data_IF_808784112226
#
_entry.id   IF_808784112226
#
_cell.length_a   1.000
_cell.length_b   1.000
_cell.length_c   1.000
_cell.angle_alpha   90.00
_cell.angle_beta   90.00
_cell.angle_gamma   90.00
#
_symmetry.space_group_name_H-M   'P 1'
#
loop_
_entity.id
_entity.type
_entity.pdbx_description
1 polymer ?
#
# COMPACT_ATOMS: atom_id res chain seq x y z
N UNK A 1 6.64 -5.90 -10.74
CA UNK A 1 6.04 -6.76 -10.45
C UNK A 1 4.14 -6.57 -10.65
N UNK A 2 3.81 -7.23 -11.19
CA UNK A 2 2.12 -7.41 -11.48
C UNK A 2 1.14 -8.69 -10.85
N UNK A 3 0.19 -7.98 -10.77
CA UNK A 3 -0.83 -9.30 -10.03
C UNK A 3 -2.80 -8.44 -9.93
N UNK A 4 -3.67 -9.24 -9.91
CA UNK A 4 -4.58 -8.93 -9.67
C UNK A 4 -5.39 -9.05 -8.23
N UNK A 5 -5.79 -8.59 -7.20
CA UNK A 5 -6.08 -8.25 -6.07
C UNK A 5 -8.03 -8.33 -6.45
N UNK A 6 -8.10 -9.74 -5.73
CA UNK A 6 -10.18 -10.09 -5.72
C UNK A 6 -10.23 -9.33 -4.61
N UNK A 7 -9.35 -9.37 -3.42
CA UNK A 7 -9.83 -9.33 -2.09
C UNK A 7 -8.78 -7.80 -1.45
N UNK A 8 -9.32 -6.72 -1.22
CA UNK A 8 -9.01 -5.51 -1.06
C UNK A 8 -9.64 -5.11 0.85
N UNK A 9 -9.02 -4.88 1.53
CA UNK A 9 -9.24 -4.44 2.67
C UNK A 9 -8.46 -3.89 3.89
N UNK A 10 -9.15 -2.52 4.48
CA UNK A 10 -8.38 -1.44 4.96
C UNK A 10 -8.89 -1.48 6.63
N UNK A 11 -8.03 -1.19 7.63
CA UNK A 11 -8.82 -0.74 9.31
C UNK A 11 -7.54 0.05 9.45
N UNK A 12 -8.63 1.15 10.48
CA UNK A 12 -7.86 2.02 11.03
C UNK A 12 -7.77 1.80 12.39
N UNK A 13 -7.54 0.82 13.30
CA UNK A 13 -8.04 0.81 15.05
C UNK A 13 -6.32 0.72 15.91
N UNK A 14 -6.22 1.18 16.64
CA UNK A 14 -5.33 1.40 18.04
C UNK A 14 -3.90 2.85 17.08
N UNK A 15 -4.79 3.41 16.69
CA UNK A 15 -3.47 4.38 16.09
C UNK A 15 -2.79 3.92 14.63
N UNK A 16 -3.23 2.92 14.31
CA UNK A 16 -2.57 2.47 12.50
C UNK A 16 -3.35 2.26 11.89
N UNK A 17 -3.06 2.76 10.92
CA UNK A 17 -3.64 2.44 9.61
C UNK A 17 -3.17 1.39 8.77
N UNK A 18 -4.19 0.65 8.15
CA UNK A 18 -3.92 -0.40 6.92
C UNK A 18 -4.26 -0.63 5.79
N UNK A 19 -3.81 -1.00 4.96
CA UNK A 19 -3.93 -1.08 3.68
C UNK A 19 -3.25 -2.38 3.02
N UNK A 20 -4.42 -3.90 2.70
CA UNK A 20 -4.06 -5.01 2.06
C UNK A 20 -4.68 -4.81 0.94
N UNK A 21 -3.86 -5.70 -0.31
CA UNK A 21 -3.75 -6.20 -1.66
C UNK A 21 -4.06 -7.72 -2.00
N UNK A 22 -4.60 -8.28 -2.17
CA UNK A 22 -4.49 -9.87 -2.16
C UNK A 22 -5.08 -10.23 -3.33
N UNK A 23 -4.81 -11.70 -4.17
CA UNK A 23 -5.02 -11.99 -5.20
C UNK A 23 -6.16 -13.38 -4.52
N UNK A 24 -6.48 -13.87 -3.55
CA UNK A 24 -7.58 -14.45 -2.85
C UNK A 24 -7.62 -14.19 -1.03
N UNK A 25 -8.82 -14.15 -0.62
CA UNK A 25 -9.04 -13.65 0.78
C UNK A 25 -8.32 -14.95 1.73
N UNK A 26 -8.46 -16.20 1.03
CA UNK A 26 -8.05 -17.92 1.82
C UNK A 26 -6.98 -18.09 1.41
N UNK A 27 -6.84 -18.32 0.66
CA UNK A 27 -5.22 -18.68 -0.24
C UNK A 27 -4.66 -17.59 -0.87
N UNK A 28 -4.28 -16.78 0.10
CA UNK A 28 -3.32 -15.93 -0.68
C UNK A 28 -1.77 -16.15 -0.91
N UNK A 29 -1.82 -16.08 -2.53
CA UNK A 29 -0.13 -16.43 -3.00
C UNK A 29 0.43 -14.75 -3.56
N UNK A 30 -0.33 -14.00 -3.75
CA UNK A 30 -0.02 -12.82 -4.09
C UNK A 30 -0.62 -11.69 -3.23
N UNK A 31 0.64 -10.63 -2.37
CA UNK A 31 -0.51 -9.40 -1.76
C UNK A 31 0.48 -8.55 -2.11
N UNK A 32 0.25 -7.31 -1.41
CA UNK A 32 0.88 -6.01 -0.69
C UNK A 32 0.05 -5.61 0.44
N UNK A 33 0.88 -5.45 1.72
CA UNK A 33 -0.02 -4.70 2.68
C UNK A 33 0.76 -3.66 2.73
N UNK A 34 0.25 -2.74 3.28
CA UNK A 34 1.07 -1.36 3.63
C UNK A 34 0.21 -0.84 5.19
N UNK A 35 1.01 -0.67 6.41
CA UNK A 35 0.72 -0.16 7.73
C UNK A 35 1.28 1.16 7.72
N UNK A 36 0.73 1.61 8.87
CA UNK A 36 1.55 2.66 9.55
C UNK A 36 1.06 3.62 10.62
N UNK A 37 1.91 3.70 11.95
CA UNK A 37 1.34 4.65 12.54
C UNK A 37 1.00 5.63 12.72
N UNK A 38 0.18 6.30 13.01
CA UNK A 38 -0.61 7.62 12.58
C UNK A 38 0.04 8.87 13.86
N UNK A 39 0.18 8.73 14.83
CA UNK A 39 0.72 9.42 16.29
C UNK A 39 1.62 8.84 16.44
N UNK A 40 2.93 8.93 15.61
CA UNK A 40 4.49 8.03 16.00
C UNK A 40 5.30 8.91 16.99
N UNK A 41 5.02 8.35 18.33
CA UNK A 41 5.90 9.08 19.16
C UNK A 41 7.94 8.65 18.85
N UNK A 42 8.29 9.56 19.89
CA UNK A 42 9.76 9.68 19.56
C UNK A 42 10.59 7.86 19.48
N UNK A 43 9.49 6.69 19.87
CA UNK A 43 10.51 5.59 19.69
C UNK A 43 9.98 5.18 18.48
N UNK A 44 8.87 5.82 18.08
CA UNK A 44 7.91 4.75 17.04
C UNK A 44 9.49 5.56 15.85
N UNK A 45 9.33 6.85 15.75
CA UNK A 45 10.31 7.98 15.07
C UNK A 45 11.59 6.79 14.88
N UNK A 46 11.94 6.74 15.94
CA UNK A 46 13.72 6.04 16.35
C UNK A 46 13.64 4.97 15.97
N UNK A 47 12.82 3.78 15.60
CA UNK A 47 12.09 2.30 15.27
C UNK A 47 11.72 2.56 13.97
N UNK A 48 11.21 3.80 13.25
CA UNK A 48 11.11 3.90 11.63
C UNK A 48 9.88 3.64 11.42
N UNK A 49 8.89 3.40 12.37
CA UNK A 49 7.51 3.36 12.55
C UNK A 49 6.84 4.18 11.84
N UNK A 50 7.30 5.59 11.96
CA UNK A 50 6.72 7.18 11.63
C UNK A 50 6.70 7.20 9.73
N UNK A 51 7.28 5.48 9.13
CA UNK A 51 7.23 5.43 8.08
C UNK A 51 6.45 4.38 7.91
N UNK A 52 6.00 3.67 6.50
CA UNK A 52 5.19 3.12 6.03
C UNK A 52 5.89 2.14 6.21
N UNK A 53 5.15 1.03 6.89
CA UNK A 53 5.78 -0.44 6.76
C UNK A 53 5.27 -1.09 5.38
N UNK A 54 5.65 -1.87 4.44
CA UNK A 54 5.53 -2.59 2.84
C UNK A 54 5.59 -3.47 3.14
N UNK A 55 5.30 -4.35 2.65
CA UNK A 55 5.18 -6.25 3.24
C UNK A 55 4.73 -6.50 1.42
N UNK A 56 5.31 -7.46 0.94
CA UNK A 56 4.93 -8.54 -0.57
C UNK A 56 5.42 -9.48 -0.95
N UNK A 57 3.88 -10.04 -0.40
CA UNK A 57 3.82 -11.60 -0.48
C UNK A 57 4.54 -12.52 0.51
N UNK A 58 5.64 -11.87 1.34
CA UNK A 58 6.27 -12.46 2.61
C UNK A 58 6.54 -11.70 3.55
N UNK A 59 6.91 -11.83 4.74
CA UNK A 59 7.31 -10.62 5.93
C UNK A 59 9.05 -11.38 5.35
N UNK A 60 9.37 -11.64 4.77
CA UNK A 60 10.87 -11.53 4.71
C UNK A 60 11.35 -10.39 3.45
N UNK A 61 10.17 -10.15 2.84
CA UNK A 61 10.07 -9.03 1.50
C UNK A 61 9.27 -8.00 2.23
N UNK A 62 9.74 -7.52 3.54
CA UNK A 62 9.44 -6.30 4.39
C UNK A 62 10.26 -5.56 4.48
N UNK A 63 9.66 -4.13 4.53
CA UNK A 63 10.74 -2.68 4.67
C UNK A 63 9.76 -1.95 5.23
N UNK A 64 10.31 -0.95 6.37
CA UNK A 64 9.88 0.62 6.62
C UNK A 64 10.86 1.20 5.50
N UNK A 65 9.88 2.11 4.95
CA UNK A 65 10.26 2.67 3.39
C UNK A 65 9.46 3.67 3.19
N UNK A 66 10.26 4.25 1.63
CA UNK A 66 8.98 5.20 1.34
C UNK A 66 8.24 4.84 -0.02
N UNK A 67 7.08 5.03 0.05
CA UNK A 67 6.37 5.33 -1.81
C UNK A 67 6.60 6.43 -1.72
N UNK A 68 7.31 6.55 -3.41
CA UNK A 68 7.08 8.04 -4.16
C UNK A 68 6.86 8.11 -4.75
N UNK A 69 5.45 7.09 -5.24
CA UNK A 69 4.57 7.83 -6.14
C UNK A 69 3.31 6.44 -6.13
N UNK A 70 1.80 6.69 -5.60
CA UNK A 70 0.91 5.81 -6.04
C UNK A 70 0.01 6.36 -7.01
N UNK A 71 -0.20 6.07 -7.89
CA UNK A 71 -1.39 6.55 -9.32
C UNK A 71 -2.60 5.29 -9.05
N UNK A 72 -3.91 5.85 -8.71
CA UNK A 72 -4.81 5.20 -8.25
C UNK A 72 -6.30 5.37 -9.47
N UNK A 73 -5.92 4.28 -10.78
CA UNK A 73 -7.13 4.79 -11.70
C UNK A 73 -7.59 3.55 -12.15
N UNK A 74 -9.01 3.48 -12.36
CA UNK A 74 -9.14 2.05 -13.43
C UNK A 74 -8.00 1.40 -14.54
N UNK A 75 -7.62 0.60 -15.09
CA UNK A 75 -8.31 -0.78 -13.79
C UNK A 75 -7.51 -1.50 -12.55
N UNK A 76 -6.70 -0.52 -12.14
CA UNK A 76 -5.86 -0.53 -11.31
C UNK A 76 -5.29 0.27 -10.33
N UNK A 77 -3.92 0.01 -9.23
CA UNK A 77 -3.27 0.86 -8.57
C UNK A 77 -1.66 0.22 -9.05
N UNK A 78 -0.38 1.21 -9.36
CA UNK A 78 0.91 1.20 -9.31
C UNK A 78 1.47 1.99 -8.38
N UNK A 79 2.32 0.94 -7.56
CA UNK A 79 3.12 2.01 -6.90
C UNK A 79 5.08 1.79 -7.24
N UNK A 80 5.36 2.59 -7.21
CA UNK A 80 6.76 2.86 -6.80
C UNK A 80 7.30 3.30 -5.96
N UNK A 81 8.23 2.56 -5.10
CA UNK A 81 9.20 2.24 -3.93
C UNK A 81 10.20 3.23 -4.51
N UNK A 82 10.83 4.27 -3.33
CA UNK A 82 12.66 4.49 -3.86
C UNK A 82 13.35 3.35 -3.64
N UNK A 83 14.25 3.52 -4.52
CA UNK A 83 15.00 2.46 -4.90
C UNK A 83 15.63 1.60 -3.86
N UNK A 84 15.58 1.76 -2.83
CA UNK A 84 16.33 1.17 -1.11
C UNK A 84 14.97 0.03 -0.98
N UNK A 85 13.92 0.97 -0.95
CA UNK A 85 12.56 0.00 -0.43
C UNK A 85 12.22 -1.04 -1.66
N UNK A 86 12.35 -0.36 -2.73
CA UNK A 86 12.05 -1.39 -3.95
C UNK A 86 13.17 -2.78 -3.97
N UNK A 87 14.41 -2.67 -3.60
CA UNK A 87 15.51 -3.81 -3.30
C UNK A 87 15.27 -4.32 -1.88
N UNK A 88 14.34 -4.16 -1.29
CA UNK A 88 14.35 -4.77 0.24
C UNK A 88 13.09 -5.37 -0.28
N UNK A 89 12.21 -5.21 -0.72
CA UNK A 89 10.66 -6.12 -1.10
C UNK A 89 10.85 -7.00 -2.32
N UNK A 90 11.95 -6.62 -2.86
CA UNK A 90 12.32 -7.31 -4.46
C UNK A 90 11.18 -7.18 -5.36
N UNK A 91 10.59 -5.46 -5.04
CA UNK A 91 9.42 -5.28 -6.40
C UNK A 91 10.12 -5.22 -7.62
N UNK A 92 10.91 -5.26 -7.88
CA UNK A 92 11.51 -4.48 -9.26
C UNK A 92 11.36 -2.66 -9.00
N UNK A 93 11.24 -1.77 -10.41
CA UNK A 93 10.89 -0.90 -10.73
C UNK A 93 9.56 -0.36 -10.10
N UNK A 94 8.46 -0.89 -10.25
CA UNK A 94 6.98 -0.64 -9.46
C UNK A 94 5.95 -2.22 -9.40
N UNK A 95 5.31 -1.87 -8.77
CA UNK A 95 4.02 -2.77 -8.26
C UNK A 95 3.07 -2.79 -9.03
N UNK A 96 2.11 -3.28 -10.02
CA UNK A 96 1.02 -2.63 -10.55
C UNK A 96 0.05 -4.31 -9.92
N UNK A 97 -1.15 -3.39 -9.43
CA UNK A 97 -2.53 -4.37 -8.85
C UNK A 97 -3.53 -3.91 -9.81
N UNK A 98 -4.00 -4.65 -10.32
CA UNK A 98 -5.50 -4.25 -11.06
C UNK A 98 -6.58 -5.05 -10.38
N UNK A 99 -7.30 -4.36 -10.13
CA UNK A 99 -8.49 -4.34 -9.65
C UNK A 99 -9.93 -3.90 -9.68
N UNK A 100 -10.81 -4.51 -9.41
CA UNK A 100 -12.33 -4.92 -10.46
C UNK A 100 -13.29 -4.07 -9.06
N UNK A 101 -12.85 -2.66 -8.71
CA UNK A 101 -14.21 -2.10 -7.92
C UNK A 101 -14.99 -0.85 -8.27
N UNK A 102 -15.91 -0.52 -7.59
CA UNK A 102 -16.96 0.47 -7.50
C UNK A 102 -15.53 1.59 -7.93
N UNK A 103 -16.40 2.93 -8.15
CA UNK A 103 -16.05 3.96 -8.10
C UNK A 103 -15.55 4.50 -6.50
N UNK A 104 -16.84 4.22 -5.33
CA UNK A 104 -17.07 5.00 -4.01
C UNK A 104 -15.61 3.80 -3.50
N UNK A 105 -16.29 2.42 -3.55
CA UNK A 105 -14.59 1.71 -2.91
C UNK A 105 -13.29 2.48 -3.61
N UNK A 106 -13.16 2.89 -4.67
CA UNK A 106 -11.87 3.59 -5.04
C UNK A 106 -11.63 4.64 -4.52
N UNK A 107 -12.57 5.47 -4.23
CA UNK A 107 -12.44 6.91 -3.29
C UNK A 107 -12.25 6.36 -2.10
N UNK A 108 -12.96 5.18 -1.11
CA UNK A 108 -12.40 5.05 -0.11
C UNK A 108 -10.65 4.30 0.42
N UNK A 109 -10.35 3.79 -1.03
CA UNK A 109 -9.35 3.13 -1.19
C UNK A 109 -7.92 4.61 -1.24
N UNK A 110 -8.63 5.71 -2.23
CA UNK A 110 -7.89 6.83 -1.89
C UNK A 110 -7.50 7.54 -0.86
N UNK A 111 -8.80 7.92 -0.07
CA UNK A 111 -8.37 7.89 1.55
C UNK A 111 -7.85 7.43 2.24
N UNK A 112 -7.60 5.95 2.29
CA UNK A 112 -6.46 4.93 3.11
C UNK A 112 -5.26 5.42 2.61
N UNK A 113 -5.03 5.40 1.51
CA UNK A 113 -3.50 5.55 0.84
C UNK A 113 -3.02 6.99 0.93
N UNK A 114 -3.31 7.66 0.82
CA UNK A 114 -3.06 9.50 1.36
C UNK A 114 -3.01 9.11 3.11
N UNK A 115 -3.92 9.03 3.75
CA UNK A 115 -3.59 8.51 5.37
C UNK A 115 -2.56 7.46 5.64
N UNK A 116 -2.01 6.23 4.56
CA UNK A 116 -0.47 5.62 4.69
C UNK A 116 0.52 6.59 4.46
N UNK A 117 0.67 7.29 3.34
CA UNK A 117 1.90 7.58 1.90
C UNK A 117 1.68 9.20 2.36
N UNK A 118 0.77 9.76 2.22
CA UNK A 118 0.77 11.37 2.45
C UNK A 118 -0.19 11.90 0.94
N UNK A 119 -0.47 12.93 0.92
CA UNK A 119 -1.64 13.11 0.11
C UNK A 119 -0.50 13.82 -1.15
N UNK A 120 0.22 14.09 -1.37
CA UNK A 120 1.36 15.01 -2.28
C UNK A 120 1.68 13.49 -3.47
N UNK A 121 1.37 12.05 -2.62
CA UNK A 121 2.22 11.08 -3.28
C UNK A 121 0.95 10.69 -4.00
N UNK A 122 0.23 10.41 -3.84
CA UNK A 122 -1.21 9.28 -4.14
C UNK A 122 -1.80 10.70 -5.02
N UNK A 123 -1.83 9.87 -6.42
CA UNK A 123 -2.30 10.44 -7.74
C UNK A 123 -4.15 9.77 -8.21
N UNK A 124 -4.89 10.37 -7.92
CA UNK A 124 -6.11 9.59 -7.58
C UNK A 124 -7.08 10.10 -9.26
N UNK A 125 -7.41 9.13 -9.85
CA UNK A 125 -8.57 9.43 -10.75
C UNK A 125 -9.27 8.79 -10.56
N UNK A 126 -10.81 9.35 -10.48
CA UNK A 126 -11.84 8.54 -9.65
C UNK A 126 -13.01 8.55 -10.53
N UNK A 127 -12.87 8.97 -12.03
CA UNK A 127 -13.84 8.90 -13.19
C UNK A 127 -14.38 7.53 -13.46
N UNK A 128 -16.14 7.21 -13.96
CA UNK A 128 -16.35 6.19 -14.54
C UNK A 128 -15.52 5.73 -15.94
#
# INVERSE_FOLDING_TARGET
>A
MRFTASCITWQNEDGVALLGFADDEFNTTRYLLLQRTLEPDPQDCGLGHDRVYIELNDQSRSAYGQVEEVRLRKPGVTFRFDPTTAAAVSSGESVAIAIDVTVRRLEEMAEQLRLLIGQDRVHATLND
#
